data_IF_326273424051
#
_entry.id   IF_326273424051
#
_cell.length_a   1.000
_cell.length_b   1.000
_cell.length_c   1.000
_cell.angle_alpha   90.00
_cell.angle_beta   90.00
_cell.angle_gamma   90.00
#
_symmetry.space_group_name_H-M   'P 1'
#
loop_
_entity.id
_entity.type
_entity.pdbx_description
1 polymer ?
#
# COMPACT_ATOMS: atom_id res chain seq x y z
N UNK A 1 8.63 -35.81 -2.96
CA UNK A 1 8.47 -34.64 -1.97
C UNK A 1 7.57 -33.03 -2.75
N UNK A 2 8.87 -32.82 -3.67
CA UNK A 2 8.34 -31.46 -4.20
C UNK A 2 6.64 -31.44 -4.98
N UNK A 3 6.06 -32.45 -5.29
CA UNK A 3 5.32 -33.17 -5.64
C UNK A 3 3.90 -32.67 -4.68
N UNK A 4 4.60 -33.21 -3.49
CA UNK A 4 3.71 -33.15 -2.43
C UNK A 4 2.90 -31.76 -1.52
N UNK A 5 4.49 -31.16 -1.69
CA UNK A 5 4.71 -29.46 -1.39
C UNK A 5 3.66 -28.74 -2.41
N UNK A 6 3.33 -29.18 -3.80
CA UNK A 6 3.01 -28.21 -4.59
C UNK A 6 1.44 -28.64 -3.95
N UNK A 7 1.14 -29.79 -3.81
CA UNK A 7 -0.47 -30.38 -3.79
C UNK A 7 -1.11 -29.59 -2.27
N UNK A 8 -0.31 -29.58 -1.20
CA UNK A 8 -0.08 -29.29 -0.43
C UNK A 8 -0.29 -27.39 -0.21
N UNK A 9 0.14 -26.98 -1.09
CA UNK A 9 -0.49 -25.63 -1.90
C UNK A 9 -1.47 -25.40 -3.13
N UNK A 10 -2.41 -26.46 -3.13
CA UNK A 10 -3.59 -26.57 -3.97
C UNK A 10 -3.32 -26.47 -5.68
N UNK A 11 -2.01 -26.45 -5.51
CA UNK A 11 -1.53 -26.63 -7.08
C UNK A 11 -1.15 -28.21 -7.63
N UNK A 12 -2.47 -28.79 -8.09
CA UNK A 12 -2.82 -29.99 -8.26
C UNK A 12 -2.57 -30.55 -9.99
N UNK A 13 -2.54 -29.45 -10.89
CA UNK A 13 -2.99 -29.52 -12.37
C UNK A 13 -1.07 -29.33 -13.04
N UNK A 14 -0.89 -30.15 -13.98
CA UNK A 14 0.11 -29.83 -14.90
C UNK A 14 0.37 -28.31 -14.99
N UNK A 15 -1.01 -27.34 -14.89
CA UNK A 15 -0.72 -25.97 -16.34
C UNK A 15 -0.59 -25.41 -14.88
N UNK A 16 -1.44 -25.64 -13.64
CA UNK A 16 -0.88 -24.89 -12.33
C UNK A 16 0.06 -24.57 -12.13
N UNK A 17 1.38 -26.05 -11.88
CA UNK A 17 2.56 -26.06 -11.34
C UNK A 17 3.36 -25.43 -12.55
N UNK A 18 3.12 -25.19 -13.82
CA UNK A 18 3.78 -24.28 -14.95
C UNK A 18 3.61 -22.92 -14.59
N UNK A 19 2.74 -22.54 -14.51
CA UNK A 19 2.50 -20.77 -13.94
C UNK A 19 3.16 -20.61 -12.71
N UNK A 20 3.18 -22.11 -11.90
CA UNK A 20 3.98 -21.71 -10.68
C UNK A 20 5.54 -21.33 -10.81
N UNK A 21 5.77 -22.13 -11.30
CA UNK A 21 7.25 -21.90 -11.51
C UNK A 21 7.83 -20.92 -13.10
N UNK A 22 6.92 -20.58 -13.70
CA UNK A 22 7.36 -19.66 -14.74
C UNK A 22 6.14 -19.28 -14.65
N UNK A 23 6.12 -17.88 -13.66
CA UNK A 23 4.94 -17.03 -13.93
C UNK A 23 5.45 -16.22 -15.07
N UNK A 24 4.21 -15.67 -15.38
CA UNK A 24 4.05 -14.33 -16.57
C UNK A 24 3.63 -12.89 -16.16
N UNK A 25 3.93 -11.54 -16.52
CA UNK A 25 3.24 -10.35 -16.12
C UNK A 25 1.90 -10.38 -16.19
N UNK A 26 1.36 -11.15 -17.55
CA UNK A 26 0.32 -11.41 -17.90
C UNK A 26 -0.91 -12.16 -16.76
N UNK A 27 -0.26 -13.14 -15.98
CA UNK A 27 -1.05 -13.73 -15.24
C UNK A 27 -1.43 -12.62 -13.70
N UNK A 28 -0.73 -11.54 -13.64
CA UNK A 28 -1.23 -10.80 -12.90
C UNK A 28 -1.96 -9.85 -12.86
N UNK A 29 -2.64 -9.72 -14.35
CA UNK A 29 -3.33 -8.60 -14.98
C UNK A 29 -4.37 -8.60 -14.93
N UNK A 30 -5.24 -9.96 -15.07
CA UNK A 30 -6.46 -9.96 -15.36
C UNK A 30 -7.62 -10.12 -13.53
N UNK A 31 -7.18 -9.85 -13.14
CA UNK A 31 -8.09 -10.17 -11.82
C UNK A 31 -7.75 -9.06 -10.78
N UNK A 32 -7.37 -7.76 -10.95
CA UNK A 32 -7.34 -6.94 -10.01
C UNK A 32 -8.65 -6.70 -9.60
N UNK A 33 -9.24 -7.53 -9.13
CA UNK A 33 -10.54 -7.26 -8.02
C UNK A 33 -10.11 -7.29 -6.68
N UNK A 34 -9.30 -6.00 -6.28
CA UNK A 34 -8.84 -5.65 -4.73
C UNK A 34 -10.23 -4.48 -4.52
N UNK A 35 -10.81 -5.11 -3.66
CA UNK A 35 -11.42 -3.82 -2.56
C UNK A 35 -11.44 -2.89 -2.43
N UNK A 36 -11.83 -1.99 -3.00
CA UNK A 36 -11.76 -0.36 -2.88
C UNK A 36 -10.99 0.22 -4.02
N UNK A 37 -10.84 -0.52 -4.90
CA UNK A 37 -9.39 0.01 -5.68
C UNK A 37 -9.93 1.42 -6.74
N UNK A 38 -11.08 0.90 -7.08
CA UNK A 38 -12.10 2.02 -7.91
C UNK A 38 -11.99 3.05 -7.08
N UNK A 39 -12.13 3.08 -5.94
CA UNK A 39 -12.64 4.46 -4.97
C UNK A 39 -11.06 5.29 -4.73
N UNK A 40 -10.07 4.18 -4.49
CA UNK A 40 -8.82 4.67 -4.14
C UNK A 40 -8.22 5.11 -5.32
N UNK A 41 -8.31 4.40 -7.14
CA UNK A 41 -7.97 5.16 -8.43
C UNK A 41 -8.57 6.37 -8.15
N UNK A 42 -10.16 6.91 -8.24
CA UNK A 42 -10.87 7.97 -8.56
C UNK A 42 -10.06 8.88 -7.37
N UNK A 43 -9.91 8.53 -6.03
CA UNK A 43 -9.37 9.73 -5.22
C UNK A 43 -7.45 10.20 -5.24
N UNK A 44 -6.81 9.43 -6.11
CA UNK A 44 -5.88 10.04 -6.45
C UNK A 44 -5.27 10.27 -7.55
N UNK A 45 -6.84 10.36 -8.70
CA UNK A 45 -6.70 11.33 -9.33
C UNK A 45 -7.56 12.93 -9.45
N UNK A 46 -8.01 12.62 -8.17
CA UNK A 46 -8.83 14.10 -7.74
C UNK A 46 -7.32 14.60 -7.36
N UNK A 47 -6.19 14.13 -6.52
CA UNK A 47 -5.67 14.68 -5.93
C UNK A 47 -4.31 15.24 -6.86
N UNK A 48 -4.07 14.35 -8.33
CA UNK A 48 -3.84 14.80 -9.18
C UNK A 48 -4.07 16.17 -9.72
N UNK A 49 -5.49 16.20 -10.23
CA UNK A 49 -6.27 17.80 -11.00
C UNK A 49 -6.08 18.32 -9.82
N UNK A 50 -6.33 18.61 -8.54
CA UNK A 50 -6.43 19.46 -7.85
C UNK A 50 -4.63 20.37 -7.15
N UNK A 51 -3.50 19.22 -7.86
CA UNK A 51 -2.26 19.63 -7.27
C UNK A 51 -2.38 19.47 -6.18
N UNK A 52 -2.54 18.58 -5.36
CA UNK A 52 -2.77 18.28 -3.71
C UNK A 52 -1.09 17.36 -3.78
N UNK A 53 -0.35 17.70 -2.29
CA UNK A 53 0.76 16.56 -1.87
C UNK A 53 0.00 15.56 -0.95
N UNK A 54 0.35 14.34 -1.87
CA UNK A 54 0.07 13.00 -1.77
C UNK A 54 1.28 12.53 -1.20
N UNK A 55 0.80 11.91 0.90
CA UNK A 55 2.44 11.32 1.48
C UNK A 55 1.84 9.63 0.78
N UNK A 56 3.38 9.49 0.27
CA UNK A 56 3.14 7.54 0.47
C UNK A 56 4.33 6.99 1.79
N UNK A 57 3.23 6.40 2.25
CA UNK A 57 3.56 6.14 4.20
C UNK A 57 4.06 4.86 4.26
N UNK A 58 5.07 4.18 4.01
CA UNK A 58 5.79 2.88 4.31
C UNK A 58 6.03 2.35 5.57
N UNK A 59 7.19 1.44 5.45
CA UNK A 59 7.33 0.91 6.92
C UNK A 59 8.56 1.00 6.51
N UNK A 60 9.73 0.38 7.37
CA UNK A 60 11.06 0.51 7.68
C UNK A 60 11.95 -0.95 7.02
N UNK A 61 10.69 -1.84 6.77
CA UNK A 61 11.18 -3.07 6.05
C UNK A 61 11.59 -3.41 4.84
N UNK A 62 12.06 -4.28 4.26
CA UNK A 62 12.56 -4.18 2.77
C UNK A 62 11.19 -4.19 2.06
N UNK A 63 10.17 -4.65 2.04
CA UNK A 63 8.48 -4.55 1.58
C UNK A 63 8.41 -3.81 1.65
N UNK A 64 8.17 -2.31 3.31
CA UNK A 64 7.74 -1.40 2.83
C UNK A 64 8.68 -0.49 1.94
N UNK A 65 9.99 -0.45 2.16
CA UNK A 65 10.63 0.22 1.14
C UNK A 65 11.05 0.14 -0.13
N UNK A 66 10.81 -1.15 -0.89
CA UNK A 66 10.49 -1.61 -2.06
C UNK A 66 9.05 -0.83 -2.73
N UNK A 67 8.22 -1.10 -1.93
CA UNK A 67 6.52 -0.69 -2.17
C UNK A 67 6.42 0.88 -2.26
N UNK A 68 7.07 1.45 -1.14
CA UNK A 68 7.28 2.88 -1.03
C UNK A 68 8.17 3.33 -2.45
N UNK A 69 8.77 2.64 -2.58
CA UNK A 69 9.90 3.38 -3.97
C UNK A 69 8.78 3.16 -5.25
N UNK A 70 8.18 2.01 -5.48
CA UNK A 70 7.51 1.79 -6.27
C UNK A 70 6.38 2.80 -6.52
N UNK A 71 5.76 3.29 -5.67
CA UNK A 71 4.41 3.87 -6.08
C UNK A 71 4.71 5.10 -5.62
N UNK A 72 5.97 5.96 -5.67
CA UNK A 72 6.36 7.24 -5.11
C UNK A 72 6.73 6.73 -6.65
N UNK A 73 7.74 6.74 -7.43
CA UNK A 73 7.81 6.50 -8.89
C UNK A 73 6.55 6.30 -9.58
N UNK A 74 5.83 5.89 -9.54
CA UNK A 74 4.83 5.14 -10.00
C UNK A 74 3.54 7.12 -9.88
N UNK A 75 3.12 7.39 -9.06
CA UNK A 75 2.57 8.52 -8.95
C UNK A 75 3.50 9.95 -9.61
N UNK A 76 4.81 9.87 -9.42
CA UNK A 76 5.25 10.68 -9.66
C UNK A 76 5.27 10.99 -11.36
N UNK A 77 5.60 9.54 -11.76
CA UNK A 77 5.49 9.53 -13.39
C UNK A 77 4.15 10.12 -13.88
N UNK A 78 3.16 10.01 -13.36
CA UNK A 78 2.04 10.38 -13.57
C UNK A 78 1.61 12.42 -13.23
N UNK A 79 2.59 12.79 -12.86
CA UNK A 79 2.44 14.24 -12.55
C UNK A 79 1.70 14.54 -10.98
N UNK A 80 1.81 13.49 -10.11
CA UNK A 80 1.48 13.65 -9.15
C UNK A 80 2.58 14.10 -8.02
N UNK A 81 2.43 15.56 -6.67
CA UNK A 81 2.99 15.78 -6.14
C UNK A 81 3.26 14.81 -4.41
N UNK A 82 4.57 14.16 -4.64
CA UNK A 82 4.38 13.20 -3.74
C UNK A 82 5.64 13.32 -2.71
N UNK A 83 5.45 12.94 -1.29
CA UNK A 83 6.32 12.98 0.04
C UNK A 83 6.38 11.72 0.25
N UNK A 84 7.51 10.53 0.12
CA UNK A 84 8.14 9.22 0.58
C UNK A 84 7.89 9.79 2.81
N UNK A 85 7.33 8.88 2.99
CA UNK A 85 7.82 9.21 4.51
C UNK A 85 7.89 7.63 5.00
N UNK A 86 8.75 7.50 5.60
CA UNK A 86 9.23 5.80 6.43
C UNK A 86 9.24 5.95 8.03
N UNK A 87 8.67 5.73 8.89
CA UNK A 87 8.45 5.67 10.26
C UNK A 87 9.64 5.39 11.06
N UNK A 88 10.27 6.21 11.88
CA UNK A 88 11.79 6.01 12.51
C UNK A 88 11.12 4.73 13.68
N UNK A 89 11.96 3.40 13.33
CA UNK A 89 11.49 2.33 14.24
C UNK A 89 11.24 2.56 15.91
N UNK A 90 12.44 3.29 16.39
CA UNK A 90 12.50 3.62 18.09
C UNK A 90 11.43 4.67 18.29
N UNK A 91 11.02 5.44 17.59
CA UNK A 91 9.99 6.69 17.98
C UNK A 91 8.61 6.47 17.64
N UNK A 92 8.61 5.70 16.57
CA UNK A 92 7.21 5.52 16.58
C UNK A 92 6.69 4.23 16.58
N UNK A 93 7.55 3.27 16.35
CA UNK A 93 7.34 1.67 16.35
C UNK A 93 6.80 1.00 14.74
N UNK A 94 5.90 0.28 14.36
CA UNK A 94 5.67 -0.19 13.51
C UNK A 94 4.46 0.65 12.61
N UNK A 95 4.57 0.81 11.37
CA UNK A 95 3.37 0.96 10.72
C UNK A 95 2.48 2.82 11.17
N UNK A 96 1.63 2.73 10.46
CA UNK A 96 0.53 4.21 10.71
C UNK A 96 0.63 4.76 12.25
N UNK A 97 1.44 5.83 12.43
CA UNK A 97 1.60 6.03 13.80
C UNK A 97 0.57 7.76 13.82
N UNK A 98 0.46 8.17 14.44
CA UNK A 98 0.03 9.39 15.50
C UNK A 98 1.04 10.20 14.78
N UNK A 99 2.29 10.38 15.08
CA UNK A 99 2.94 11.32 14.50
C UNK A 99 2.94 11.58 13.32
N UNK A 100 3.70 10.67 12.26
CA UNK A 100 3.79 10.29 11.23
C UNK A 100 2.25 11.03 10.49
N UNK A 101 1.26 10.84 10.92
CA UNK A 101 -0.24 11.07 10.25
C UNK A 101 -0.17 12.65 10.31
N UNK A 102 0.56 13.64 11.48
CA UNK A 102 0.58 15.17 11.44
C UNK A 102 1.92 15.28 10.88
N UNK A 103 2.74 14.34 10.89
CA UNK A 103 3.77 15.28 10.28
C UNK A 103 3.10 15.72 8.30
N UNK A 104 2.76 14.25 8.03
CA UNK A 104 1.77 14.33 7.02
C UNK A 104 1.15 15.81 6.96
N UNK A 105 0.53 16.02 7.90
CA UNK A 105 -0.42 17.19 7.88
C UNK A 105 0.24 18.33 7.68
N UNK A 106 0.99 19.25 8.70
CA UNK A 106 1.78 19.83 8.90
C UNK A 106 2.80 20.35 7.31
N UNK A 107 3.32 18.94 7.01
CA UNK A 107 3.51 19.20 5.29
C UNK A 107 2.92 19.80 4.41
N UNK A 108 1.46 19.79 4.63
CA UNK A 108 0.28 20.25 3.73
C UNK A 108 -0.24 19.25 3.00
N UNK A 109 -0.35 17.68 3.03
CA UNK A 109 -0.82 16.58 2.44
C UNK A 109 -2.21 16.85 2.70
N UNK A 110 -2.84 16.32 1.80
CA UNK A 110 -4.44 16.08 2.00
C UNK A 110 -4.71 14.43 1.65
N UNK A 111 -3.84 13.83 1.23
CA UNK A 111 -4.02 12.89 1.30
C UNK A 111 -2.54 11.23 1.82
N UNK A 112 -2.74 10.50 2.50
CA UNK A 112 -1.83 9.71 2.68
C UNK A 112 -2.17 8.17 2.10
N UNK A 113 -1.24 8.04 1.91
CA UNK A 113 -1.42 6.05 0.97
C UNK A 113 -0.24 5.45 1.80
N UNK A 114 -0.86 4.46 2.50
CA UNK A 114 0.09 3.41 3.52
C UNK A 114 0.47 2.18 2.46
N UNK A 115 1.62 1.83 2.29
CA UNK A 115 2.41 0.62 1.79
C UNK A 115 2.86 -0.25 2.89
N UNK A 116 2.15 -1.54 2.74
CA UNK A 116 2.72 -2.52 3.43
C UNK A 116 2.60 -2.45 4.80
N UNK A 117 1.78 -1.44 5.38
CA UNK A 117 1.15 -1.51 6.58
C UNK A 117 -0.31 -0.64 6.86
N UNK A 118 -0.95 -0.58 8.05
CA UNK A 118 -2.28 0.15 7.82
C UNK A 118 -3.65 -0.70 8.48
N UNK A 119 -3.52 -2.02 8.00
CA UNK A 119 -5.06 -2.73 7.91
C UNK A 119 -5.64 -3.01 9.28
N UNK A 120 -4.19 -2.60 10.20
CA UNK A 120 -4.96 -2.89 11.69
C UNK A 120 -5.20 -1.21 12.51
N UNK A 121 -4.98 -0.30 11.81
CA UNK A 121 -4.84 0.70 12.70
C UNK A 121 -5.79 1.49 12.49
N UNK A 122 -6.46 1.07 13.43
CA UNK A 122 -8.36 1.49 13.45
C UNK A 122 -8.35 3.00 14.19
N UNK A 123 -7.35 3.26 15.11
CA UNK A 123 -7.34 4.54 15.49
C UNK A 123 -6.76 5.29 15.06
N UNK A 124 -5.17 5.20 14.71
CA UNK A 124 -5.09 6.04 13.83
C UNK A 124 -5.69 6.27 12.01
N UNK A 125 -6.17 5.32 11.51
CA UNK A 125 -7.32 6.05 10.57
C UNK A 125 -8.55 6.80 11.17
N UNK A 126 -9.34 7.16 12.56
CA UNK A 126 -9.87 8.05 13.21
C UNK A 126 -9.47 9.23 13.43
N UNK A 127 -8.18 8.80 13.53
CA UNK A 127 -7.33 10.31 13.63
C UNK A 127 -6.84 11.07 13.00
N UNK A 128 -6.30 10.32 11.50
CA UNK A 128 -6.61 11.24 9.32
C UNK A 128 -7.57 11.86 9.61
N UNK A 129 -8.85 10.88 9.91
CA UNK A 129 -9.92 11.72 9.42
C UNK A 129 -10.43 13.09 10.91
N UNK A 130 -9.78 12.61 11.66
CA UNK A 130 -10.35 13.73 12.61
C UNK A 130 -9.34 15.58 12.32
N UNK A 131 -8.08 14.87 11.85
CA UNK A 131 -7.03 16.25 11.42
C UNK A 131 -7.00 16.82 10.36
N UNK A 132 -8.22 16.09 9.06
CA UNK A 132 -8.71 16.19 8.06
C UNK A 132 -7.77 15.46 6.80
N UNK A 133 -7.19 14.52 6.52
CA UNK A 133 -6.26 13.93 5.82
C UNK A 133 -7.47 12.94 5.35
N UNK A 134 -7.49 12.67 3.70
CA UNK A 134 -7.88 11.45 3.81
C UNK A 134 -6.81 10.30 3.70
N UNK A 135 -7.25 9.20 3.65
CA UNK A 135 -6.41 7.81 4.04
C UNK A 135 -6.53 6.72 3.40
N UNK A 136 -5.82 5.96 2.23
CA UNK A 136 -6.14 5.24 1.41
C UNK A 136 -4.97 3.76 1.98
N UNK A 137 -5.36 3.14 2.29
CA UNK A 137 -4.59 1.92 3.42
C UNK A 137 -4.15 0.59 1.77
N UNK A 138 -2.95 0.16 1.96
CA UNK A 138 -2.54 -0.58 0.80
C UNK A 138 -1.79 -1.74 1.81
N UNK A 139 -2.19 -2.83 2.05
CA UNK A 139 -1.95 -3.55 3.15
C UNK A 139 -2.33 -4.96 2.43
N UNK A 140 -1.18 -6.20 2.78
CA UNK A 140 -1.12 -7.07 2.73
C UNK A 140 -2.07 -8.12 3.86
N UNK A 141 -1.17 -8.07 5.35
CA UNK A 141 -1.23 -8.50 6.44
C UNK A 141 -2.93 -8.55 6.97
N UNK A 142 -2.78 -9.66 8.00
CA UNK A 142 -4.35 -9.71 8.04
C UNK A 142 -4.85 -9.08 8.87
N UNK A 143 -6.07 -8.87 8.19
CA UNK A 143 -7.19 -7.78 8.87
C UNK A 143 -7.67 -8.30 10.83
N UNK A 144 -7.34 -7.12 11.70
CA UNK A 144 -8.37 -7.67 12.79
C UNK A 144 -9.51 -8.48 12.80
N UNK A 145 -9.95 -9.23 13.51
CA UNK A 145 -11.10 -10.45 13.05
C UNK A 145 -11.99 -9.09 14.45
#
# INVERSE_FOLDING_TARGET
>A
LVGQLLVNRGIKTPQEKEQFFHPQISDFASDLKIPGIEKAKKRILEAIEKNELIVVYGDYDVDGICASAILYKGLTSIGAKVLPYIPHREKEGYGLSKLGLKFAKDAGASLVITVDNGIVAIDQARFAKEIGLDLIITDHHIPAR
#
